data_IF_958781596960
#
_entry.id   IF_958781596960
#
_cell.length_a   1.000
_cell.length_b   1.000
_cell.length_c   1.000
_cell.angle_alpha   90.00
_cell.angle_beta   90.00
_cell.angle_gamma   90.00
#
_symmetry.space_group_name_H-M   'P 1'
#
loop_
_entity.id
_entity.type
_entity.pdbx_description
1 polymer ?
#
# COMPACT_ATOMS: atom_id res chain seq x y z
N UNK A 1 3.17 5.61 1.60
CA UNK A 1 2.80 5.73 2.87
C UNK A 1 2.63 7.07 2.95
N UNK A 2 3.56 8.09 2.24
CA UNK A 2 3.89 9.25 2.62
C UNK A 2 2.29 10.17 2.15
N UNK A 3 1.95 10.32 1.05
CA UNK A 3 0.59 10.57 0.70
C UNK A 3 -0.45 9.94 0.85
N UNK A 4 -0.73 9.08 2.15
CA UNK A 4 -1.73 8.49 2.70
C UNK A 4 -2.41 9.19 3.64
N UNK A 5 -1.12 10.07 4.43
CA UNK A 5 -1.88 11.18 5.23
C UNK A 5 -2.14 12.82 5.12
N UNK A 6 -1.32 12.86 3.52
CA UNK A 6 -1.62 14.65 3.30
C UNK A 6 -1.54 15.52 3.86
N UNK A 7 -0.89 15.10 5.17
CA UNK A 7 -0.93 16.20 6.38
C UNK A 7 0.65 16.19 6.24
N UNK A 8 1.01 17.94 6.50
CA UNK A 8 1.91 17.93 7.42
C UNK A 8 1.79 18.09 8.75
N UNK A 9 2.88 16.90 9.15
CA UNK A 9 2.64 17.56 11.21
C UNK A 9 2.64 18.86 11.52
N UNK A 10 1.88 18.60 12.16
CA UNK A 10 1.72 20.46 12.63
C UNK A 10 2.83 20.30 13.62
N UNK A 11 3.66 21.64 13.36
CA UNK A 11 5.12 21.48 14.43
C UNK A 11 6.52 21.50 13.92
N UNK A 12 7.45 22.32 14.55
CA UNK A 12 8.64 21.76 14.31
C UNK A 12 8.70 20.18 14.76
N UNK A 13 8.91 19.25 14.78
CA UNK A 13 9.35 17.97 15.60
C UNK A 13 10.78 17.55 14.63
N UNK A 14 11.45 17.30 15.52
CA UNK A 14 13.27 17.50 16.25
C UNK A 14 13.15 15.52 16.43
N UNK A 15 13.70 15.40 15.71
CA UNK A 15 14.91 13.48 16.17
C UNK A 15 16.42 13.84 15.82
N UNK A 16 17.09 13.57 17.15
CA UNK A 16 18.12 14.00 16.67
C UNK A 16 19.28 15.40 15.76
N UNK A 17 17.91 16.13 16.00
CA UNK A 17 18.76 17.65 15.11
C UNK A 17 17.79 17.74 13.94
N UNK A 18 17.10 16.25 13.46
CA UNK A 18 16.63 16.53 12.20
C UNK A 18 15.25 17.23 12.23
N UNK A 19 15.34 17.55 11.56
CA UNK A 19 13.37 18.13 11.31
C UNK A 19 12.58 16.93 10.93
N UNK A 20 12.44 16.40 11.28
CA UNK A 20 10.95 15.29 10.57
C UNK A 20 9.84 15.57 10.26
N UNK A 21 9.32 16.81 10.44
CA UNK A 21 8.49 16.98 9.89
C UNK A 21 8.66 17.65 8.11
N UNK A 22 9.71 18.10 8.33
CA UNK A 22 10.22 18.64 6.68
C UNK A 22 10.49 17.25 5.74
N UNK A 23 9.98 15.37 5.98
CA UNK A 23 10.63 14.85 5.61
C UNK A 23 9.81 14.12 5.23
N UNK A 24 8.74 13.51 4.22
CA UNK A 24 7.83 13.06 3.83
C UNK A 24 7.82 11.22 4.02
N UNK A 25 6.98 10.72 4.60
CA UNK A 25 7.02 9.47 5.10
C UNK A 25 6.28 8.70 4.13
N UNK A 26 7.58 8.03 3.19
CA UNK A 26 6.96 7.16 1.85
C UNK A 26 7.34 7.94 0.78
N UNK A 27 6.20 8.12 -0.23
CA UNK A 27 6.31 8.39 -1.62
C UNK A 27 5.44 9.67 -1.42
N UNK A 28 5.26 10.66 -1.53
CA UNK A 28 4.24 12.10 -1.88
C UNK A 28 3.72 11.76 -2.78
N UNK A 29 3.52 11.32 -3.67
CA UNK A 29 2.80 11.25 -5.01
C UNK A 29 1.74 9.47 -4.72
N UNK A 30 1.60 9.04 -3.63
CA UNK A 30 0.92 8.41 -3.74
C UNK A 30 -0.32 9.15 -3.38
N UNK A 31 -1.25 8.16 -3.41
CA UNK A 31 -3.06 8.48 -3.39
C UNK A 31 -3.22 8.83 -1.93
N UNK A 32 -4.17 9.95 -1.10
CA UNK A 32 -4.68 9.79 -0.15
C UNK A 32 -5.32 9.00 0.19
N UNK A 33 -5.01 7.90 1.61
CA UNK A 33 -6.11 6.94 1.96
C UNK A 33 -6.85 7.55 3.73
N UNK A 34 -7.74 6.74 4.01
CA UNK A 34 -8.34 7.03 4.71
C UNK A 34 -9.76 7.23 3.80
N UNK A 35 -9.84 7.14 2.94
CA UNK A 35 -11.50 7.34 1.97
C UNK A 35 -12.18 5.64 2.57
N UNK A 36 -13.91 6.38 2.28
CA UNK A 36 -14.55 5.51 2.36
C UNK A 36 -14.46 3.90 1.43
N UNK A 37 -13.89 4.33 0.01
CA UNK A 37 -13.43 3.44 -0.69
C UNK A 37 -12.21 2.41 -0.78
N UNK A 38 -10.95 2.81 -0.02
CA UNK A 38 -9.80 2.54 0.62
C UNK A 38 -10.39 0.65 0.68
N UNK A 39 -10.85 0.75 1.27
CA UNK A 39 -11.60 -0.93 2.39
C UNK A 39 -11.27 -1.79 1.12
N UNK A 40 -12.57 -0.94 -0.08
CA UNK A 40 -12.86 -1.83 -0.73
C UNK A 40 -11.76 -1.65 -1.84
N UNK A 41 -11.40 -0.95 -2.62
CA UNK A 41 -10.27 -1.49 -2.95
C UNK A 41 -9.30 -2.09 -2.59
N UNK A 42 -8.56 -1.64 -1.17
CA UNK A 42 -7.67 -3.50 -0.37
C UNK A 42 -8.54 -4.81 -0.51
N UNK A 43 -9.80 -4.97 -0.55
CA UNK A 43 -10.31 -5.94 -0.91
C UNK A 43 -10.37 -6.73 -1.92
N UNK A 44 -10.81 -5.88 -2.78
CA UNK A 44 -10.76 -6.09 -4.72
C UNK A 44 -9.00 -6.36 -5.08
N UNK A 45 -8.10 -5.79 -4.44
CA UNK A 45 -6.49 -6.04 -4.74
C UNK A 45 -6.49 -7.37 -4.26
N UNK A 46 -6.86 -7.71 -2.65
CA UNK A 46 -6.60 -9.24 -2.42
C UNK A 46 -7.31 -10.40 -3.06
N UNK A 47 -8.56 -10.15 -3.17
CA UNK A 47 -9.47 -11.34 -4.17
C UNK A 47 -8.86 -11.52 -5.25
N UNK A 48 -8.46 -10.07 -5.96
CA UNK A 48 -7.74 -10.78 -7.33
C UNK A 48 -6.27 -10.88 -7.66
N UNK A 49 -5.14 -10.93 -6.42
CA UNK A 49 -4.27 -11.46 -6.40
C UNK A 49 -3.95 -12.96 -6.06
N UNK A 50 -5.69 -13.26 -5.09
CA UNK A 50 -5.31 -14.34 -4.59
C UNK A 50 -5.64 -15.40 -5.26
N UNK A 51 -7.25 -15.17 -6.39
CA UNK A 51 -7.29 -15.31 -7.35
C UNK A 51 -6.66 -16.04 -8.70
N UNK A 52 -5.40 -15.17 -8.74
CA UNK A 52 -4.44 -15.27 -9.61
C UNK A 52 -3.52 -16.34 -9.48
N UNK A 53 -3.36 -16.16 -7.61
CA UNK A 53 -1.71 -17.26 -7.21
C UNK A 53 -2.88 -18.42 -7.75
N UNK A 54 -4.04 -18.56 -6.89
CA UNK A 54 -4.70 -20.01 -7.28
C UNK A 54 -4.37 -20.28 -8.79
N UNK A 55 -4.76 -19.86 -9.47
CA UNK A 55 -5.58 -20.08 -11.26
C UNK A 55 -3.91 -20.56 -11.60
N UNK A 56 -2.66 -20.20 -11.38
CA UNK A 56 -1.18 -19.94 -11.64
C UNK A 56 -0.85 -21.29 -11.06
N UNK A 57 -1.04 -21.81 -9.78
CA UNK A 57 -0.89 -22.91 -8.63
C UNK A 57 -1.49 -23.90 -9.82
N UNK A 58 -3.08 -23.94 -10.17
CA UNK A 58 -3.51 -24.85 -10.88
C UNK A 58 -2.93 -25.40 -11.82
N UNK A 59 -3.01 -24.24 -12.94
CA UNK A 59 -2.19 -24.48 -14.22
C UNK A 59 -1.06 -24.97 -14.37
N UNK A 60 -0.18 -24.66 -13.06
CA UNK A 60 1.49 -25.40 -13.10
C UNK A 60 1.27 -27.33 -12.14
N UNK A 61 0.15 -27.29 -11.23
CA UNK A 61 -0.01 -28.74 -10.92
C UNK A 61 -0.75 -29.73 -12.30
N UNK A 62 -1.61 -29.01 -13.41
CA UNK A 62 -2.15 -29.79 -14.35
C UNK A 62 -0.77 -30.19 -15.18
N UNK A 63 -0.30 -29.09 -15.99
CA UNK A 63 0.90 -29.03 -16.64
C UNK A 63 2.17 -30.74 -15.75
N UNK A 64 2.41 -30.30 -14.32
CA UNK A 64 3.19 -31.77 -13.72
C UNK A 64 2.36 -33.15 -13.90
N UNK A 65 0.95 -32.86 -13.99
CA UNK A 65 0.47 -34.05 -14.00
C UNK A 65 0.01 -34.96 -15.40
N UNK A 66 0.62 -34.08 -16.24
CA UNK A 66 0.63 -34.60 -18.30
C UNK A 66 1.80 -34.56 -18.36
#
# INVERSE_FOLDING_TARGET
>A
MAGLLQRRLIGPIYKDGVLVTAIWVGDPADPEGGKDDDVTRSVWTTVTASFLIVTLAVIALADRTL
#
